data_IF_771534645417
#
_entry.id   IF_771534645417
#
_cell.length_a   1.000
_cell.length_b   1.000
_cell.length_c   1.000
_cell.angle_alpha   90.00
_cell.angle_beta   90.00
_cell.angle_gamma   90.00
#
_symmetry.space_group_name_H-M   'P 1'
#
loop_
_entity.id
_entity.type
_entity.pdbx_description
1 polymer ?
#
# COMPACT_ATOMS: atom_id res chain seq x y z
N UNK A 1 -12.15 37.66 -45.04
CA UNK A 1 -12.56 35.86 -45.75
C UNK A 1 -10.52 34.96 -45.12
N UNK A 2 -11.05 34.30 -44.10
CA UNK A 2 -10.09 33.70 -43.74
C UNK A 2 -9.21 34.12 -42.45
N UNK A 3 -10.42 33.36 -41.51
CA UNK A 3 -9.27 33.03 -40.42
C UNK A 3 -8.80 31.98 -40.58
N UNK A 4 -7.40 31.57 -39.36
CA UNK A 4 -6.83 30.73 -39.07
C UNK A 4 -6.28 30.36 -37.75
N UNK A 5 -7.00 29.03 -37.31
CA UNK A 5 -7.38 28.39 -36.16
C UNK A 5 -5.31 28.59 -35.53
N UNK A 6 -5.14 28.58 -34.37
CA UNK A 6 -3.89 27.91 -33.91
C UNK A 6 -4.46 27.03 -32.98
N UNK A 7 -4.67 25.59 -33.75
CA UNK A 7 -4.82 24.34 -33.04
C UNK A 7 -3.40 24.05 -32.29
N UNK A 8 -3.07 24.11 -31.04
CA UNK A 8 -2.00 23.38 -30.01
C UNK A 8 -2.70 22.19 -30.09
N UNK A 9 -1.68 21.36 -30.56
CA UNK A 9 -2.04 20.10 -30.71
C UNK A 9 -1.36 19.62 -29.17
N UNK A 10 -1.94 19.60 -28.06
CA UNK A 10 -1.70 18.74 -26.90
C UNK A 10 -1.57 16.97 -27.10
N UNK A 11 -0.02 16.58 -27.62
CA UNK A 11 0.43 15.50 -27.66
C UNK A 11 -0.12 15.03 -26.41
N UNK A 12 -0.98 13.96 -26.26
CA UNK A 12 -1.37 12.98 -25.77
C UNK A 12 -0.46 11.88 -25.64
N UNK A 13 0.69 11.70 -24.67
CA UNK A 13 1.72 10.62 -24.82
C UNK A 13 0.66 9.43 -24.37
N UNK A 14 -0.23 8.75 -25.31
CA UNK A 14 -0.30 7.30 -25.11
C UNK A 14 0.71 6.70 -24.61
N UNK A 15 1.42 6.24 -23.18
CA UNK A 15 1.80 5.05 -23.12
C UNK A 15 2.17 4.10 -23.75
N UNK A 16 2.78 3.70 -24.71
CA UNK A 16 3.17 2.53 -24.88
C UNK A 16 3.45 1.79 -23.98
N UNK A 17 3.00 0.48 -23.81
CA UNK A 17 3.51 -0.39 -22.64
C UNK A 17 4.70 -1.18 -23.69
N UNK A 18 5.99 -0.63 -22.64
CA UNK A 18 7.15 -0.98 -23.61
C UNK A 18 7.39 -2.42 -22.93
N UNK A 19 7.29 -3.75 -23.77
CA UNK A 19 7.13 -5.30 -23.28
C UNK A 19 8.95 -5.08 -22.16
N UNK A 20 8.58 -5.27 -20.98
CA UNK A 20 9.38 -5.45 -20.56
C UNK A 20 10.59 -6.64 -20.91
N UNK A 21 11.91 -6.09 -21.12
CA UNK A 21 12.71 -7.50 -21.98
C UNK A 21 13.28 -8.07 -20.08
N UNK A 22 13.25 -9.43 -20.02
CA UNK A 22 14.05 -9.97 -18.92
C UNK A 22 14.63 -10.32 -19.10
N UNK A 23 15.60 -9.52 -18.18
CA UNK A 23 17.03 -9.78 -17.27
C UNK A 23 17.55 -11.36 -16.95
N UNK A 24 17.99 -11.42 -17.27
CA UNK A 24 19.42 -12.56 -16.81
C UNK A 24 20.74 -12.74 -16.95
N UNK A 25 21.42 -11.52 -16.56
CA UNK A 25 22.62 -11.23 -16.57
C UNK A 25 23.89 -12.95 -16.47
N UNK A 26 24.70 -12.88 -17.04
CA UNK A 26 25.42 -14.28 -16.83
C UNK A 26 25.95 -13.45 -15.05
N UNK A 27 26.48 -15.03 -14.42
CA UNK A 27 26.76 -15.18 -13.27
C UNK A 27 28.36 -14.17 -12.95
N UNK A 28 29.39 -13.93 -14.03
CA UNK A 28 30.34 -13.85 -14.09
C UNK A 28 30.15 -12.02 -13.92
N UNK A 29 29.25 -11.51 -14.74
CA UNK A 29 29.10 -10.47 -14.69
C UNK A 29 28.12 -9.66 -13.75
N UNK A 30 27.66 -10.58 -12.75
CA UNK A 30 26.69 -10.08 -11.62
C UNK A 30 27.90 -9.95 -10.13
N UNK A 31 29.26 -11.23 -10.44
CA UNK A 31 30.13 -10.90 -9.79
C UNK A 31 31.12 -9.71 -9.92
N UNK A 32 31.09 -9.40 -11.40
CA UNK A 32 32.09 -8.39 -11.64
C UNK A 32 31.06 -6.94 -10.73
N UNK A 33 29.76 -7.03 -11.22
CA UNK A 33 29.20 -5.75 -11.01
C UNK A 33 29.13 -5.68 -9.31
N UNK A 34 28.83 -6.89 -8.51
CA UNK A 34 28.82 -7.01 -6.92
C UNK A 34 30.37 -6.52 -6.60
N UNK A 35 31.01 -6.55 -6.99
CA UNK A 35 32.46 -6.48 -6.91
C UNK A 35 33.00 -5.19 -6.54
N UNK A 36 32.25 -4.36 -7.12
CA UNK A 36 32.19 -2.69 -7.62
C UNK A 36 31.15 -1.71 -6.73
N UNK A 37 29.97 -2.53 -6.87
CA UNK A 37 28.40 -1.53 -6.79
C UNK A 37 28.43 -1.63 -4.98
N UNK A 38 28.30 -0.12 -4.06
CA UNK A 38 28.18 0.05 -3.06
C UNK A 38 26.78 0.48 -2.77
N UNK A 39 26.03 -0.35 -1.59
CA UNK A 39 24.64 -0.07 -1.50
C UNK A 39 24.73 1.27 -0.81
N UNK A 40 23.42 2.13 -1.03
CA UNK A 40 22.98 3.23 -0.78
C UNK A 40 22.62 3.04 0.91
N UNK A 41 23.31 3.89 1.58
CA UNK A 41 22.92 4.26 3.53
C UNK A 41 22.69 5.67 3.71
N UNK A 42 21.08 5.84 3.81
CA UNK A 42 19.90 6.89 4.12
C UNK A 42 19.61 6.42 5.60
N UNK A 43 20.07 7.92 6.33
CA UNK A 43 19.52 7.79 7.76
C UNK A 43 18.90 9.00 8.14
N UNK A 44 17.66 9.09 8.80
CA UNK A 44 16.86 10.16 8.99
C UNK A 44 15.82 9.96 10.52
N UNK A 45 15.14 10.90 11.20
CA UNK A 45 15.05 11.03 12.22
C UNK A 45 13.78 12.21 12.39
N UNK A 46 12.98 11.67 11.08
CA UNK A 46 11.46 12.40 10.87
C UNK A 46 10.30 11.26 12.32
N UNK A 47 10.27 12.35 13.33
CA UNK A 47 9.21 11.76 14.41
C UNK A 47 8.08 11.62 13.56
N UNK A 48 7.30 10.59 14.24
CA UNK A 48 6.15 9.88 13.73
C UNK A 48 4.98 9.91 14.84
N UNK A 49 3.77 9.93 14.45
CA UNK A 49 2.71 10.33 15.25
C UNK A 49 2.60 8.50 16.42
N UNK A 50 2.44 7.95 16.16
CA UNK A 50 2.41 6.04 16.76
C UNK A 50 3.84 5.52 16.94
N UNK A 51 4.63 5.65 15.62
CA UNK A 51 6.01 4.81 15.64
C UNK A 51 7.53 5.46 14.69
N UNK A 52 8.17 5.86 15.00
CA UNK A 52 9.47 6.52 14.43
C UNK A 52 9.95 5.71 13.72
N UNK A 53 9.76 4.58 13.45
CA UNK A 53 9.87 3.60 12.36
C UNK A 53 8.91 2.24 12.15
N UNK A 54 9.08 2.00 10.85
CA UNK A 54 8.19 1.35 10.28
C UNK A 54 8.82 0.28 9.48
N UNK A 55 9.21 -1.25 9.59
CA UNK A 55 9.66 -1.88 8.63
C UNK A 55 8.40 -3.37 9.01
N UNK A 56 8.72 -3.56 7.90
CA UNK A 56 7.39 -4.80 7.15
C UNK A 56 8.47 -6.30 6.67
N UNK A 57 8.13 -6.96 7.09
CA UNK A 57 8.99 -8.42 6.82
C UNK A 57 7.72 -9.49 6.12
N UNK A 58 7.65 -9.74 5.21
CA UNK A 58 7.04 -10.97 3.83
C UNK A 58 7.59 -11.67 4.14
N UNK A 59 6.74 -13.07 4.62
CA UNK A 59 7.31 -14.63 4.54
C UNK A 59 6.05 -15.08 3.38
N UNK A 60 6.49 -15.97 2.40
CA UNK A 60 5.59 -16.50 1.50
C UNK A 60 4.23 -17.57 1.65
N UNK A 61 3.57 -16.92 0.62
CA UNK A 61 2.15 -17.92 0.58
C UNK A 61 1.62 -19.26 1.55
N UNK A 62 1.66 -19.09 2.56
CA UNK A 62 0.91 -20.12 3.68
C UNK A 62 -0.41 -19.21 3.95
N UNK A 63 -1.10 -20.97 4.32
CA UNK A 63 -2.85 -20.24 4.76
C UNK A 63 -2.82 -19.68 6.15
N UNK A 64 -3.82 -19.11 5.86
CA UNK A 64 -3.45 -18.14 7.73
C UNK A 64 -3.73 -19.49 8.89
N UNK A 65 -4.57 -20.54 8.70
CA UNK A 65 -4.73 -21.88 9.76
C UNK A 65 -3.64 -22.11 10.23
N UNK A 66 -2.42 -22.37 8.94
CA UNK A 66 -1.43 -23.36 9.31
C UNK A 66 -0.39 -22.45 9.75
N UNK A 67 -0.36 -21.18 9.43
CA UNK A 67 0.65 -20.23 10.40
C UNK A 67 -0.20 -20.62 11.83
N UNK A 68 -1.33 -19.77 12.21
CA UNK A 68 -1.77 -19.58 13.03
C UNK A 68 -1.55 -21.04 14.38
N UNK A 69 -1.50 -22.12 13.63
CA UNK A 69 -1.11 -23.07 14.18
C UNK A 69 -0.13 -23.56 14.67
N UNK A 70 0.96 -22.81 13.39
CA UNK A 70 2.53 -22.73 13.93
C UNK A 70 3.44 -22.15 15.30
N UNK A 71 3.55 -23.09 16.44
CA UNK A 71 4.36 -22.74 17.97
C UNK A 71 5.27 -21.10 17.59
N UNK A 72 5.66 -21.19 16.82
CA UNK A 72 6.86 -19.98 16.78
C UNK A 72 5.91 -18.84 16.53
N UNK A 73 5.24 -19.16 15.29
CA UNK A 73 4.19 -18.19 14.75
C UNK A 73 3.17 -17.43 16.09
N UNK A 74 2.85 -18.54 16.85
CA UNK A 74 1.84 -17.99 18.27
C UNK A 74 2.96 -17.50 19.49
N UNK A 75 4.38 -18.03 19.57
CA UNK A 75 5.36 -16.82 20.06
C UNK A 75 5.33 -15.20 19.34
N UNK A 76 5.41 -15.89 18.18
CA UNK A 76 5.48 -13.76 17.68
C UNK A 76 4.10 -13.20 18.27
N UNK A 77 3.23 -13.60 17.59
CA UNK A 77 1.85 -13.12 18.21
C UNK A 77 1.40 -12.86 19.47
N UNK A 78 2.35 -13.19 20.68
CA UNK A 78 2.42 -13.09 22.10
C UNK A 78 3.03 -11.86 21.99
N UNK A 79 4.20 -11.77 21.40
CA UNK A 79 5.11 -10.81 21.50
C UNK A 79 4.44 -9.16 20.80
N UNK A 80 2.84 -9.32 20.87
CA UNK A 80 2.48 -8.21 20.12
C UNK A 80 1.45 -8.19 19.72
N UNK A 81 0.70 -7.52 18.46
CA UNK A 81 -0.62 -7.73 18.26
C UNK A 81 -1.04 -8.54 16.77
N UNK A 82 -1.64 -9.68 16.98
CA UNK A 82 -2.50 -10.47 16.14
C UNK A 82 -3.28 -9.35 15.31
N UNK A 83 -3.44 -9.32 14.11
CA UNK A 83 -4.10 -8.93 12.59
C UNK A 83 -4.83 -10.03 12.32
N UNK A 84 -6.09 -10.33 13.19
CA UNK A 84 -7.28 -11.18 12.30
C UNK A 84 -7.74 -11.43 11.26
N UNK A 85 -7.62 -10.05 10.44
CA UNK A 85 -8.24 -9.70 9.45
C UNK A 85 -7.72 -8.88 8.63
N UNK A 86 -6.72 -9.56 8.37
CA UNK A 86 -5.49 -8.90 6.90
C UNK A 86 -5.69 -9.80 6.04
N UNK A 87 -5.29 -9.23 4.79
CA UNK A 87 -5.89 -9.59 3.66
C UNK A 87 -5.01 -9.49 2.43
N UNK A 88 -4.15 -9.94 2.21
CA UNK A 88 -3.45 -9.76 0.50
C UNK A 88 -4.64 -9.34 -0.49
N UNK A 89 -4.07 -9.10 -1.32
CA UNK A 89 -4.79 -8.01 -2.24
C UNK A 89 -5.44 -8.64 -3.89
N UNK A 90 -4.57 -10.16 -4.21
CA UNK A 90 -5.01 -11.09 -5.02
C UNK A 90 -4.04 -12.57 -5.27
N UNK A 91 -3.95 -12.92 -6.08
CA UNK A 91 -2.81 -13.90 -6.86
C UNK A 91 -2.42 -13.69 -8.05
N UNK A 92 -0.79 -13.70 -8.43
CA UNK A 92 -0.19 -14.84 -7.24
C UNK A 92 0.73 -13.79 -6.94
N UNK A 93 2.16 -14.24 -6.19
CA UNK A 93 2.83 -13.52 -5.36
C UNK A 93 3.01 -11.92 -5.35
N UNK A 94 3.27 -12.02 -6.98
CA UNK A 94 4.20 -10.26 -7.47
C UNK A 94 3.31 -9.52 -7.42
N UNK A 95 1.69 -9.18 -7.70
CA UNK A 95 1.23 -8.04 -7.53
C UNK A 95 0.73 -8.08 -6.02
N UNK A 96 0.93 -8.80 -5.02
CA UNK A 96 1.10 -8.46 -4.02
C UNK A 96 2.24 -7.23 -3.36
N UNK A 97 3.61 -7.10 -4.02
CA UNK A 97 4.52 -6.49 -3.98
C UNK A 97 4.32 -5.49 -4.89
N UNK A 98 4.08 -5.17 -5.83
CA UNK A 98 3.33 -4.12 -6.51
C UNK A 98 2.14 -3.31 -6.15
N UNK A 99 1.26 -4.02 -5.18
CA UNK A 99 0.48 -3.05 -4.36
C UNK A 99 1.42 -2.52 -3.24
N UNK A 100 1.72 -3.25 -2.57
CA UNK A 100 2.87 -2.85 -1.14
C UNK A 100 3.82 -1.10 -1.68
N UNK A 101 4.47 -1.41 -2.52
CA UNK A 101 5.29 -0.62 -3.27
C UNK A 101 3.84 0.60 -3.76
N UNK A 102 3.52 0.20 -4.76
CA UNK A 102 2.35 1.49 -5.54
C UNK A 102 1.08 1.62 -4.99
N UNK A 103 0.61 1.17 -4.28
CA UNK A 103 -0.77 1.08 -3.68
C UNK A 103 -1.84 0.60 -5.09
N UNK A 104 -1.33 0.00 -5.58
CA UNK A 104 -2.21 -0.94 -6.65
C UNK A 104 -1.11 -1.98 -7.37
N UNK A 105 -2.16 -3.43 -8.24
CA UNK A 105 -1.69 -4.32 -8.77
C UNK A 105 -1.57 -4.19 -10.17
N UNK A 106 -2.17 -2.53 -10.73
CA UNK A 106 -2.38 -2.62 -12.06
C UNK A 106 -2.75 -3.42 -13.02
N UNK A 107 -3.84 -4.74 -12.35
CA UNK A 107 -4.42 -5.55 -13.19
C UNK A 107 -3.28 -6.82 -13.18
N UNK A 108 -1.98 -6.95 -13.17
CA UNK A 108 -1.34 -8.21 -12.66
C UNK A 108 -1.82 -9.37 -11.84
N UNK A 109 -1.57 -10.22 -13.03
CA UNK A 109 -2.11 -11.90 -12.48
C UNK A 109 -1.23 -13.02 -12.71
N UNK A 110 0.34 -12.46 -13.12
CA UNK A 110 1.39 -13.25 -13.34
C UNK A 110 2.88 -12.57 -12.45
N UNK A 111 3.48 -13.81 -12.38
CA UNK A 111 4.75 -13.54 -11.40
C UNK A 111 6.38 -13.34 -12.88
N UNK A 112 5.29 -12.67 -14.06
CA UNK A 112 6.77 -12.22 -15.00
C UNK A 112 7.57 -11.36 -15.09
N UNK A 113 8.49 -11.21 -15.58
CA UNK A 113 9.41 -9.82 -15.32
C UNK A 113 8.63 -8.64 -16.24
N UNK A 114 7.72 -8.19 -14.82
CA UNK A 114 7.28 -6.91 -14.60
C UNK A 114 7.74 -5.28 -14.58
N UNK A 115 7.12 -4.71 -15.33
CA UNK A 115 7.86 -3.54 -15.08
C UNK A 115 7.07 -2.52 -15.11
N UNK A 116 7.06 -1.33 -14.08
CA UNK A 116 5.94 -0.71 -13.65
C UNK A 116 6.42 0.75 -14.19
N UNK A 117 5.82 1.51 -15.36
CA UNK A 117 6.56 3.05 -16.07
C UNK A 117 6.51 3.84 -14.92
N UNK A 118 8.04 5.11 -15.38
CA UNK A 118 8.42 5.85 -14.36
C UNK A 118 7.60 6.66 -14.40
N UNK A 119 6.59 7.35 -14.57
CA UNK A 119 5.77 8.05 -14.40
C UNK A 119 4.52 7.71 -12.94
N UNK A 120 4.44 6.57 -12.93
CA UNK A 120 4.14 5.64 -11.71
C UNK A 120 5.15 6.30 -10.12
N UNK A 121 3.95 6.63 -9.00
CA UNK A 121 4.71 7.00 -8.06
C UNK A 121 4.57 6.35 -7.18
N UNK A 122 5.18 5.74 -5.98
CA UNK A 122 5.30 4.48 -4.63
C UNK A 122 5.73 5.54 -3.75
N UNK A 123 5.54 4.54 -2.59
CA UNK A 123 5.88 4.80 -0.91
C UNK A 123 6.96 5.69 -1.33
N UNK A 124 8.29 5.36 -2.04
CA UNK A 124 9.25 6.01 -1.85
C UNK A 124 9.04 7.52 -2.12
N UNK A 125 8.53 7.87 -3.36
CA UNK A 125 8.23 9.44 -3.42
C UNK A 125 7.01 10.31 -2.08
N UNK A 126 6.59 9.13 -1.66
CA UNK A 126 6.17 9.62 -0.84
C UNK A 126 6.90 9.87 0.64
N UNK A 127 7.65 9.47 0.82
CA UNK A 127 8.95 9.35 2.13
C UNK A 127 9.68 10.26 1.64
N UNK A 128 10.04 10.52 0.37
CA UNK A 128 10.77 11.91 -0.55
C UNK A 128 10.14 13.37 0.13
N UNK A 129 8.97 13.19 0.23
CA UNK A 129 8.25 14.44 0.45
C UNK A 129 8.56 14.97 2.20
N UNK A 130 9.03 14.25 3.04
CA UNK A 130 9.31 14.67 3.92
C UNK A 130 11.06 14.16 4.51
N UNK A 131 11.93 13.54 3.50
CA UNK A 131 12.76 13.19 3.61
C UNK A 131 13.34 11.56 4.67
N UNK A 132 12.52 11.04 4.65
CA UNK A 132 12.26 9.80 5.07
C UNK A 132 13.18 8.75 4.67
N UNK A 133 13.80 8.11 5.35
CA UNK A 133 15.20 7.26 4.42
C UNK A 133 14.43 6.08 4.32
N UNK A 134 14.70 5.35 3.38
CA UNK A 134 14.22 3.78 3.29
C UNK A 134 15.42 2.98 2.80
N UNK A 135 14.84 1.85 2.52
CA UNK A 135 15.95 0.92 2.28
C UNK A 135 14.82 -0.52 2.09
N UNK A 136 15.02 -1.38 1.21
CA UNK A 136 14.47 -2.77 1.05
C UNK A 136 15.86 -3.98 1.59
N UNK A 137 15.62 -4.57 2.23
CA UNK A 137 16.59 -5.52 2.51
C UNK A 137 15.96 -6.90 1.87
N UNK A 138 16.89 -7.51 1.22
CA UNK A 138 16.72 -8.85 0.39
C UNK A 138 17.85 -9.63 0.67
N UNK A 139 17.35 -11.13 1.10
CA UNK A 139 18.01 -11.88 1.68
C UNK A 139 18.57 -12.85 0.25
N UNK A 140 20.15 -12.96 0.37
CA UNK A 140 21.16 -12.94 -1.24
C UNK A 140 20.85 -12.57 -2.05
N UNK A 141 19.77 -11.12 -2.22
CA UNK A 141 20.64 -10.34 -3.39
C UNK A 141 21.92 -10.31 -3.61
N UNK A 142 22.41 -10.37 -4.79
CA UNK A 142 23.29 -10.82 -5.28
C UNK A 142 24.80 -8.90 -4.99
N UNK A 143 24.12 -7.96 -5.36
CA UNK A 143 24.35 -6.96 -4.67
C UNK A 143 23.01 -5.62 -4.84
N UNK A 144 23.78 -4.59 -4.06
CA UNK A 144 22.52 -3.65 -4.20
C UNK A 144 21.91 -2.74 -5.75
N UNK A 145 20.75 -2.94 -5.69
CA UNK A 145 20.36 -2.49 -7.03
C UNK A 145 20.50 -3.65 -8.30
N UNK A 146 20.39 -4.64 -7.83
CA UNK A 146 20.50 -5.90 -8.58
C UNK A 146 19.05 -6.01 -9.23
N UNK A 147 18.55 -5.98 -10.85
CA UNK A 147 17.19 -5.72 -11.71
C UNK A 147 17.17 -7.19 -12.39
N UNK A 148 18.35 -7.88 -12.56
CA UNK A 148 17.79 -9.43 -12.76
C UNK A 148 16.49 -10.28 -12.28
N UNK A 149 16.41 -11.32 -13.01
CA UNK A 149 14.76 -11.62 -12.80
C UNK A 149 14.81 -12.66 -11.56
N UNK A 150 16.53 -13.55 -11.55
CA UNK A 150 16.61 -14.32 -10.16
C UNK A 150 18.26 -14.29 -9.63
N UNK A 151 18.63 -15.02 -8.64
CA UNK A 151 20.03 -15.28 -8.33
C UNK A 151 19.36 -16.70 -7.79
N UNK A 152 20.49 -17.20 -8.01
CA UNK A 152 20.28 -19.11 -7.40
C UNK A 152 21.88 -19.14 -6.64
N UNK A 153 21.86 -19.99 -5.51
CA UNK A 153 22.80 -20.24 -4.76
C UNK A 153 23.43 -20.67 -5.84
N UNK A 154 25.22 -20.64 -5.80
CA UNK A 154 25.88 -21.27 -6.86
C UNK A 154 26.67 -22.44 -6.09
N UNK A 155 26.13 -23.03 -4.77
CA UNK A 155 26.64 -24.47 -4.59
C UNK A 155 25.50 -25.13 -4.86
N UNK A 156 24.75 -24.81 -4.39
CA UNK A 156 23.30 -25.80 -4.15
C UNK A 156 22.29 -25.59 -5.55
N UNK A 157 22.42 -24.86 -5.77
CA UNK A 157 21.64 -24.34 -6.91
C UNK A 157 20.07 -24.30 -7.04
N UNK A 158 19.87 -23.78 -5.47
CA UNK A 158 18.37 -23.94 -4.82
C UNK A 158 17.93 -21.96 -5.37
N UNK A 159 17.00 -22.10 -5.31
CA UNK A 159 16.30 -20.18 -6.02
C UNK A 159 17.21 -19.23 -4.33
N UNK A 160 17.56 -18.61 -4.42
CA UNK A 160 18.14 -17.52 -3.30
C UNK A 160 17.24 -16.21 -3.60
N UNK A 161 17.65 -15.12 -4.53
CA UNK A 161 16.71 -13.95 -4.63
C UNK A 161 16.03 -14.31 -6.15
N UNK A 162 14.66 -13.63 -5.89
CA UNK A 162 13.45 -13.57 -7.02
C UNK A 162 12.84 -12.42 -7.33
N UNK A 163 13.25 -11.62 -8.08
CA UNK A 163 12.68 -10.42 -8.25
C UNK A 163 11.08 -10.18 -7.87
N UNK A 164 10.74 -10.67 -8.29
CA UNK A 164 9.35 -11.02 -7.70
C UNK A 164 8.43 -10.37 -6.39
N UNK A 165 9.27 -10.76 -5.64
CA UNK A 165 9.46 -10.50 -4.17
C UNK A 165 9.96 -9.41 -3.29
N UNK A 166 10.61 -8.61 -4.43
CA UNK A 166 10.98 -7.39 -4.22
C UNK A 166 10.23 -5.96 -4.68
N UNK A 167 9.68 -5.26 -4.04
CA UNK A 167 8.53 -4.53 -3.96
C UNK A 167 9.10 -3.16 -5.44
N UNK A 168 9.93 -2.15 -5.13
CA UNK A 168 10.36 -0.96 -5.85
C UNK A 168 11.39 -1.50 -6.84
N UNK A 169 11.90 -2.86 -6.96
CA UNK A 169 12.73 -3.54 -8.17
C UNK A 169 11.54 -3.10 -9.27
N UNK A 170 10.48 -3.28 -8.74
CA UNK A 170 9.65 -3.35 -10.66
C UNK A 170 8.86 -1.95 -10.49
N UNK A 171 9.38 -0.73 -10.31
CA UNK A 171 8.81 0.38 -10.72
C UNK A 171 9.93 0.79 -11.56
N UNK A 172 10.38 1.44 -12.76
CA UNK A 172 10.90 2.37 -13.20
C UNK A 172 11.90 3.84 -12.74
N UNK A 173 10.25 4.45 -11.80
CA UNK A 173 10.89 5.64 -11.16
C UNK A 173 11.51 5.07 -10.24
N UNK A 174 12.36 3.63 -9.82
CA UNK A 174 13.19 3.79 -8.37
C UNK A 174 14.38 3.35 -9.20
N UNK A 175 14.15 2.40 -10.09
CA UNK A 175 15.11 1.57 -10.90
C UNK A 175 15.97 2.12 -11.67
N UNK A 176 15.68 3.32 -12.41
CA UNK A 176 16.06 4.68 -13.20
C UNK A 176 17.39 5.48 -12.63
N UNK A 177 16.95 5.60 -11.06
CA UNK A 177 17.81 6.92 -10.38
C UNK A 177 18.36 5.59 -9.53
N UNK A 178 19.89 5.71 -9.95
CA UNK A 178 21.14 4.73 -9.42
C UNK A 178 21.17 4.83 -7.92
N UNK A 179 21.14 5.86 -6.96
CA UNK A 179 20.87 6.17 -5.65
C UNK A 179 19.40 5.38 -5.12
N UNK A 180 18.68 5.69 -5.40
CA UNK A 180 17.36 4.75 -5.07
C UNK A 180 17.57 3.10 -5.28
N UNK A 181 18.06 2.69 -6.64
CA UNK A 181 17.91 1.13 -6.45
C UNK A 181 18.89 1.06 -5.74
N UNK A 182 20.22 1.50 -5.54
CA UNK A 182 21.18 0.96 -4.66
C UNK A 182 20.94 0.83 -2.34
N UNK A 183 19.50 1.37 -2.71
CA UNK A 183 18.95 1.34 -1.27
C UNK A 183 18.13 -0.01 -1.33
N UNK A 184 17.72 -0.91 -2.24
CA UNK A 184 17.62 -2.16 -2.13
C UNK A 184 18.93 -2.75 -2.53
N UNK A 185 18.81 -3.76 -1.40
CA UNK A 185 20.32 -4.37 -0.55
C UNK A 185 20.11 -5.34 -0.21
N UNK A 186 21.42 -6.00 0.48
CA UNK A 186 21.30 -7.59 1.01
C UNK A 186 21.05 -7.52 2.55
N UNK A 187 20.49 -8.67 3.37
CA UNK A 187 20.99 -8.48 4.71
C UNK A 187 22.38 -8.74 5.36
N UNK A 188 23.40 -8.85 4.35
CA UNK A 188 24.96 -8.03 4.98
C UNK A 188 24.66 -6.58 5.12
N UNK A 189 24.04 -5.63 4.81
CA UNK A 189 23.98 -4.31 4.47
C UNK A 189 22.86 -4.25 5.59
N UNK A 190 21.55 -4.83 5.86
CA UNK A 190 20.66 -4.72 6.87
C UNK A 190 21.97 -4.84 8.62
N UNK A 191 22.35 -5.77 8.78
CA UNK A 191 23.35 -6.18 9.34
C UNK A 191 24.59 -5.26 9.91
N UNK A 192 25.23 -4.66 8.85
CA UNK A 192 25.66 -3.69 8.41
C UNK A 192 25.23 -2.43 9.31
N UNK A 193 23.98 -2.32 8.90
CA UNK A 193 23.35 -0.59 9.20
C UNK A 193 22.62 -0.68 10.80
N UNK A 194 22.51 -2.03 10.97
CA UNK A 194 21.95 -1.88 12.42
C UNK A 194 23.56 -2.54 13.14
N UNK A 195 24.17 -2.43 13.12
CA UNK A 195 26.42 -2.48 13.95
C UNK A 195 26.47 -0.98 13.63
N UNK A 196 26.06 -0.33 12.59
CA UNK A 196 26.68 1.24 12.58
C UNK A 196 25.42 2.00 12.72
N UNK A 197 24.62 1.57 13.26
CA UNK A 197 23.16 2.68 13.63
C UNK A 197 23.23 3.48 12.99
N UNK A 198 22.69 3.30 11.76
CA UNK A 198 22.33 3.34 10.39
C UNK A 198 21.37 2.96 9.55
N UNK A 199 20.14 2.31 10.54
CA UNK A 199 18.52 1.58 9.57
C UNK A 199 18.00 2.86 9.08
N UNK A 200 17.44 2.77 8.22
CA UNK A 200 16.23 3.83 7.89
C UNK A 200 15.14 3.86 8.37
N UNK A 201 14.40 4.86 8.43
CA UNK A 201 13.19 4.68 9.06
C UNK A 201 12.15 4.27 8.35
N UNK A 202 12.18 3.69 7.07
CA UNK A 202 10.86 2.96 6.77
C UNK A 202 11.87 1.70 5.81
N UNK A 203 11.60 -0.07 6.04
CA UNK A 203 11.69 -0.95 5.71
C UNK A 203 11.26 -1.77 4.86
N UNK A 204 11.22 -2.32 4.15
CA UNK A 204 10.56 -3.74 3.28
C UNK A 204 11.81 -4.41 3.31
N UNK A 205 11.57 -6.10 3.77
CA UNK A 205 12.28 -6.98 4.01
C UNK A 205 11.73 -8.18 3.24
N UNK A 206 12.10 -9.29 2.56
CA UNK A 206 11.93 -10.02 2.13
C UNK A 206 12.92 -11.45 2.07
N UNK A 207 13.31 -12.36 3.00
CA UNK A 207 13.52 -13.79 3.44
C UNK A 207 14.26 -14.09 1.72
N UNK A 208 15.25 -14.87 1.66
CA UNK A 208 15.31 -16.14 0.31
C UNK A 208 14.64 -17.03 0.32
N UNK A 209 13.82 -17.54 -0.72
CA UNK A 209 13.12 -18.56 -1.40
C UNK A 209 12.81 -19.73 -0.23
N UNK A 210 13.98 -20.05 0.39
CA UNK A 210 14.19 -21.10 1.78
C UNK A 210 13.77 -20.69 2.91
N UNK A 211 14.26 -19.54 3.30
CA UNK A 211 13.44 -18.56 4.46
C UNK A 211 12.36 -18.38 4.65
N UNK A 212 11.66 -17.91 3.29
CA UNK A 212 10.50 -17.61 3.50
C UNK A 212 8.85 -18.26 3.34
N UNK A 213 9.46 -19.43 3.34
CA UNK A 213 8.42 -20.72 3.05
C UNK A 213 7.62 -20.88 1.83
N UNK A 214 8.36 -20.82 0.93
CA UNK A 214 8.00 -21.15 -0.59
C UNK A 214 8.59 -22.53 -0.64
N UNK A 215 9.86 -22.51 -0.96
CA UNK A 215 10.28 -23.80 -0.94
C UNK A 215 10.86 -24.95 0.06
N UNK A 216 10.01 -24.15 0.99
CA UNK A 216 9.88 -25.18 2.50
C UNK A 216 8.33 -25.39 2.77
N UNK A 217 8.57 -24.40 4.17
CA UNK A 217 7.23 -24.92 5.03
C UNK A 217 6.66 -23.62 6.09
N UNK A 218 5.65 -23.17 6.81
CA UNK A 218 5.78 -22.36 7.54
C UNK A 218 6.90 -23.27 8.61
N UNK A 219 6.83 -23.95 9.06
CA UNK A 219 7.59 -24.62 10.21
C UNK A 219 9.51 -24.05 10.26
N UNK A 220 9.23 -24.75 8.79
CA UNK A 220 10.90 -24.15 8.44
C UNK A 220 11.13 -22.80 8.37
N UNK A 221 10.43 -22.24 8.05
CA UNK A 221 10.55 -20.24 7.86
C UNK A 221 10.51 -19.60 9.32
N UNK A 222 9.38 -20.49 9.97
CA UNK A 222 9.24 -19.92 11.60
C UNK A 222 10.41 -19.87 12.24
N UNK A 223 10.80 -21.41 12.32
CA UNK A 223 12.12 -21.88 13.12
C UNK A 223 13.59 -21.09 12.84
N UNK A 224 13.67 -20.35 11.72
CA UNK A 224 14.76 -19.12 11.06
C UNK A 224 14.31 -17.83 11.52
N UNK A 225 12.88 -17.52 11.33
CA UNK A 225 12.31 -16.09 11.50
C UNK A 225 12.25 -15.85 13.25
N UNK A 226 11.81 -16.58 13.77
CA UNK A 226 11.73 -16.41 15.32
C UNK A 226 12.59 -15.81 16.41
N UNK A 227 14.23 -16.57 15.88
CA UNK A 227 15.28 -16.25 16.28
C UNK A 227 16.17 -14.96 16.08
N UNK A 228 15.36 -14.83 14.77
CA UNK A 228 15.98 -13.26 14.34
C UNK A 228 15.15 -12.27 14.76
N UNK A 229 13.91 -12.65 15.03
CA UNK A 229 13.08 -11.25 14.97
C UNK A 229 13.07 -11.27 16.49
N UNK A 230 13.53 -12.23 17.44
CA UNK A 230 13.93 -11.94 18.62
C UNK A 230 15.18 -10.92 19.18
N UNK A 231 16.14 -11.44 18.12
CA UNK A 231 17.47 -10.59 18.52
C UNK A 231 17.11 -9.12 17.98
N UNK A 232 15.67 -8.73 16.90
CA UNK A 232 15.56 -7.18 17.06
C UNK A 232 14.69 -6.80 17.92
N UNK A 233 14.42 -7.74 18.87
CA UNK A 233 13.17 -7.61 19.99
C UNK A 233 14.29 -6.98 21.21
N UNK A 234 15.25 -7.51 21.20
CA UNK A 234 16.41 -7.29 22.26
C UNK A 234 17.37 -6.39 21.89
N UNK A 235 17.30 -5.68 20.72
CA UNK A 235 18.14 -4.76 19.86
C UNK A 235 17.50 -3.89 20.30
N UNK A 236 18.19 -1.95 21.18
CA UNK A 236 17.52 -1.19 21.68
C UNK A 236 17.68 -0.59 20.88
N UNK A 237 18.88 -0.33 19.90
CA UNK A 237 18.71 0.85 18.93
C UNK A 237 17.72 0.58 17.80
N UNK A 238 17.37 -1.24 17.61
CA UNK A 238 16.42 -1.63 16.64
C UNK A 238 14.87 -1.42 17.24
N UNK A 239 14.85 -1.76 18.36
CA UNK A 239 13.34 -2.05 19.23
C UNK A 239 13.13 -0.40 19.33
N UNK A 240 13.41 0.52 19.85
CA UNK A 240 13.34 2.02 20.48
C UNK A 240 12.40 2.37 19.41
N UNK A 241 10.76 2.80 19.50
CA UNK A 241 9.53 3.08 18.95
C UNK A 241 9.42 2.79 17.07
N UNK A 242 10.18 1.70 17.11
CA UNK A 242 9.67 0.58 15.92
C UNK A 242 8.78 -0.17 15.93
N UNK A 243 7.81 -0.30 14.82
CA UNK A 243 6.96 -1.10 14.44
C UNK A 243 7.29 -2.01 13.67
N UNK A 244 6.99 -3.28 13.79
CA UNK A 244 7.24 -4.08 13.15
C UNK A 244 6.16 -4.76 12.87
N UNK A 245 5.93 -4.73 11.18
CA UNK A 245 4.35 -5.72 10.55
C UNK A 245 5.55 -7.19 10.09
N UNK A 246 5.22 -8.34 10.42
CA UNK A 246 5.18 -9.88 10.04
C UNK A 246 4.31 -10.31 9.24
N UNK A 247 3.95 -10.47 8.35
CA UNK A 247 3.27 -11.02 7.19
C UNK A 247 3.42 -11.95 6.07
N UNK A 248 2.68 -12.04 5.56
CA UNK A 248 2.41 -12.82 4.40
C UNK A 248 2.47 -11.97 2.97
N UNK A 249 2.94 -12.23 1.74
CA UNK A 249 2.31 -11.96 0.49
C UNK A 249 0.84 -12.30 -0.01
N UNK A 250 0.62 -13.31 0.18
CA UNK A 250 -0.64 -13.97 0.24
C UNK A 250 -0.67 -14.93 1.00
N UNK A 251 -2.33 -15.76 0.36
CA UNK A 251 -2.47 -17.25 1.27
C UNK A 251 -1.98 -18.52 -0.29
N UNK A 252 -1.98 -19.50 0.69
CA UNK A 252 -1.36 -21.15 -0.50
C UNK A 252 -2.60 -21.17 -1.76
N UNK A 253 -3.55 -21.20 -0.94
CA UNK A 253 -4.57 -21.52 -1.43
C UNK A 253 -5.73 -20.39 -2.18
N UNK A 254 -5.46 -20.89 -3.47
CA UNK A 254 -5.97 -19.79 -4.58
C UNK A 254 -7.47 -19.74 -4.60
N UNK A 255 -8.15 -20.12 -4.02
CA UNK A 255 -9.88 -20.24 -4.01
C UNK A 255 -10.53 -19.66 -2.13
N UNK A 256 -9.58 -19.53 -1.74
CA UNK A 256 -9.77 -19.02 -0.19
C UNK A 256 -9.77 -17.19 -0.31
N UNK A 257 -10.38 -16.76 0.35
CA UNK A 257 -10.70 -15.18 0.69
C UNK A 257 -9.52 -14.44 0.54
N UNK A 258 -7.97 -15.16 0.75
CA UNK A 258 -6.89 -14.53 0.54
C UNK A 258 -6.08 -13.80 2.06
N UNK A 259 -7.10 -14.48 3.54
CA UNK A 259 -6.91 -13.93 4.69
C UNK A 259 -5.18 -14.36 4.80
N UNK A 260 -4.54 -13.42 5.51
CA UNK A 260 -3.02 -13.77 5.94
C UNK A 260 -2.75 -13.41 7.33
N UNK A 261 -1.64 -14.66 7.78
CA UNK A 261 -1.41 -14.43 9.21
C UNK A 261 -0.45 -13.48 9.09
N UNK A 262 -0.82 -11.89 10.55
CA UNK A 262 0.39 -10.78 10.40
C UNK A 262 -0.05 -10.51 11.81
N UNK A 263 1.13 -9.90 12.22
CA UNK A 263 1.21 -9.40 13.68
C UNK A 263 2.15 -8.35 13.38
N UNK A 264 1.89 -7.27 14.23
CA UNK A 264 2.41 -6.17 14.46
C UNK A 264 3.45 -6.28 16.15
N UNK A 265 4.65 -5.99 15.92
CA UNK A 265 5.49 -6.20 17.42
C UNK A 265 6.32 -5.13 17.25
N UNK A 266 7.69 -4.96 18.58
CA UNK A 266 8.39 -3.92 18.06
C UNK A 266 7.78 -2.73 19.68
N UNK A 267 8.69 -2.03 19.80
CA UNK A 267 8.72 -0.82 20.93
C UNK A 267 7.70 -0.02 21.01
N UNK A 268 7.11 0.31 19.64
CA UNK A 268 5.98 1.19 19.60
C UNK A 268 4.89 0.59 20.21
N UNK A 269 4.78 -0.52 20.29
CA UNK A 269 3.56 -1.29 20.64
C UNK A 269 3.73 -1.27 22.25
N UNK A 270 2.63 -0.75 22.81
CA UNK A 270 2.04 0.10 24.13
C UNK A 270 1.90 -1.59 24.99
N UNK A 271 2.65 -1.60 26.00
CA UNK A 271 2.72 -3.15 27.01
C UNK A 271 1.77 -3.86 27.21
N UNK A 272 0.23 -3.38 27.09
CA UNK A 272 -0.97 -3.71 27.61
C UNK A 272 -1.93 -4.33 26.31
N UNK A 273 -0.99 -4.13 25.25
CA UNK A 273 -1.69 -4.66 24.03
C UNK A 273 -0.72 -5.92 23.32
N UNK A 274 0.26 -5.91 23.89
CA UNK A 274 1.27 -7.12 23.64
C UNK A 274 0.25 -8.33 23.90
N UNK A 275 0.10 -9.72 23.12
CA UNK A 275 -0.51 -10.87 23.22
C UNK A 275 -2.12 -10.68 22.75
N UNK A 276 -2.35 -9.22 22.29
CA UNK A 276 -4.60 -8.70 21.82
C UNK A 276 -4.04 -9.15 20.26
N UNK A 277 -5.51 -8.70 19.99
CA UNK A 277 -6.05 -8.98 18.94
C UNK A 277 -6.58 -7.60 18.29
N UNK A 278 -6.42 -7.67 16.93
CA UNK A 278 -7.36 -6.50 16.08
C UNK A 278 -7.91 -7.08 14.96
N UNK A 279 -9.37 -7.38 15.16
CA UNK A 279 -10.06 -7.66 13.90
C UNK A 279 -10.70 -6.33 12.57
N UNK A 280 -9.72 -5.65 12.97
CA UNK A 280 -9.82 -4.16 11.86
C UNK A 280 -10.07 -4.50 10.61
N UNK A 281 -10.36 -4.36 9.48
CA UNK A 281 -10.31 -4.88 8.30
C UNK A 281 -9.01 -4.42 7.84
N UNK A 282 -8.06 -5.06 7.48
CA UNK A 282 -6.82 -4.39 6.53
C UNK A 282 -6.55 -5.27 4.72
N UNK A 283 -5.87 -4.33 4.17
CA UNK A 283 -4.88 -5.14 3.42
C UNK A 283 -3.61 -4.44 2.90
N UNK A 284 -3.11 -4.79 1.93
CA UNK A 284 -1.86 -4.34 1.79
C UNK A 284 -1.47 -3.04 1.62
N UNK A 285 -2.67 -2.52 0.90
CA UNK A 285 -2.29 -0.94 0.89
C UNK A 285 -2.77 -0.35 2.24
N UNK A 286 -3.31 -1.01 3.29
CA UNK A 286 -3.16 -0.59 5.04
C UNK A 286 -2.29 0.03 5.40
N UNK A 287 -0.88 -0.92 5.04
CA UNK A 287 0.44 -0.33 5.00
C UNK A 287 1.19 0.80 4.38
N UNK A 288 1.07 1.41 3.46
CA UNK A 288 1.00 2.77 2.92
C UNK A 288 0.00 3.63 3.54
N UNK A 289 -1.63 3.71 3.93
CA UNK A 289 -2.25 4.81 3.84
C UNK A 289 -1.64 4.88 5.96
N UNK A 290 -1.22 3.73 6.51
CA UNK A 290 -0.94 3.96 7.92
C UNK A 290 0.45 4.83 7.84
N UNK A 291 1.40 4.31 7.20
CA UNK A 291 2.81 5.07 7.30
C UNK A 291 2.40 6.65 6.93
N UNK A 292 1.52 6.88 5.56
CA UNK A 292 1.62 7.97 4.96
C UNK A 292 0.58 8.79 6.30
N UNK A 293 -0.12 8.23 6.94
CA UNK A 293 -1.31 9.28 8.13
C UNK A 293 -0.07 8.97 9.48
N UNK A 294 1.22 8.41 9.80
CA UNK A 294 1.92 8.49 10.79
C UNK A 294 2.92 9.56 10.27
N UNK A 295 3.64 9.70 9.60
CA UNK A 295 4.28 10.79 9.57
C UNK A 295 4.21 12.27 8.82
N UNK A 296 2.88 12.27 8.24
CA UNK A 296 1.87 13.17 8.15
C UNK A 296 1.62 13.36 6.55
N UNK A 297 2.31 12.10 5.68
CA UNK A 297 2.57 12.10 3.81
C UNK A 297 1.32 11.89 3.20
N UNK A 298 1.73 12.36 2.04
CA UNK A 298 0.12 12.55 1.22
C UNK A 298 -0.33 10.84 0.64
N UNK A 299 -1.47 10.98 0.14
CA UNK A 299 -1.73 9.65 -0.48
C UNK A 299 -1.18 9.71 -1.93
N UNK A 300 -1.04 8.17 -2.26
CA UNK A 300 -0.70 8.18 -4.16
C UNK A 300 -2.25 8.14 -4.56
N UNK A 301 -3.26 8.45 -4.44
CA UNK A 301 -4.75 8.46 -4.79
C UNK A 301 -4.83 7.07 -5.48
N UNK A 302 -4.72 6.41 -4.89
CA UNK A 302 -5.28 4.52 -5.47
C UNK A 302 -5.48 4.24 -4.38
N UNK A 303 -5.60 2.84 -3.93
CA UNK A 303 -6.10 1.92 -3.54
C UNK A 303 -5.54 2.52 -1.40
N UNK A 304 -4.52 2.58 -1.30
CA UNK A 304 -3.84 3.61 0.15
C UNK A 304 -4.75 4.83 0.52
N UNK A 305 -5.78 5.46 -0.85
CA UNK A 305 -6.64 6.62 -0.40
C UNK A 305 -7.60 6.25 0.73
N UNK A 306 -8.65 5.18 -0.10
CA UNK A 306 -9.58 4.49 1.03
C UNK A 306 -8.76 3.66 2.42
N UNK A 307 -7.78 3.28 2.09
CA UNK A 307 -7.88 1.72 2.83
C UNK A 307 -7.81 2.40 4.22
N UNK A 308 -8.04 1.47 5.43
CA UNK A 308 -8.07 1.38 6.67
C UNK A 308 -6.84 1.74 7.82
N UNK A 309 -6.56 2.53 7.86
CA UNK A 309 -5.42 2.77 8.83
C UNK A 309 -4.76 1.50 10.36
N UNK A 310 -4.03 1.15 10.44
CA UNK A 310 -3.57 0.17 11.37
C UNK A 310 -4.32 1.18 12.62
N UNK A 311 -4.89 0.11 13.75
CA UNK A 311 -5.22 0.83 14.76
C UNK A 311 -4.84 1.68 15.55
N UNK A 312 -3.43 1.63 15.94
CA UNK A 312 -2.54 2.59 16.74
C UNK A 312 -2.26 3.47 15.86
N UNK A 313 -2.57 3.77 14.85
CA UNK A 313 -1.92 4.85 13.88
C UNK A 313 -3.20 5.52 13.84
N UNK A 314 -4.47 5.30 13.51
CA UNK A 314 -6.32 5.52 13.80
C UNK A 314 -6.11 6.37 14.93
N UNK A 315 -6.10 5.47 16.34
CA UNK A 315 -6.14 6.24 17.19
C UNK A 315 -5.14 7.51 17.49
N UNK A 316 -4.17 7.44 17.18
CA UNK A 316 -3.08 9.09 16.89
C UNK A 316 -4.09 9.88 16.16
N UNK A 317 -4.42 9.86 15.30
CA UNK A 317 -5.00 10.84 13.92
C UNK A 317 -6.47 10.63 14.44
N UNK A 318 -7.44 9.57 15.17
CA UNK A 318 -8.72 9.87 15.44
C UNK A 318 -9.21 9.84 14.10
N UNK A 319 -8.73 9.06 13.09
CA UNK A 319 -9.34 7.94 12.03
C UNK A 319 -10.12 6.93 12.35
N UNK A 320 -11.93 7.23 11.85
CA UNK A 320 -12.60 5.66 12.14
C UNK A 320 -12.48 4.80 10.75
N UNK A 321 -12.06 3.80 11.35
CA UNK A 321 -11.52 3.12 10.59
C UNK A 321 -13.23 2.18 9.72
N UNK A 322 -13.16 1.71 8.17
CA UNK A 322 -14.45 1.34 7.86
C UNK A 322 -14.43 -0.44 8.46
N UNK A 323 -15.77 -0.67 8.68
CA UNK A 323 -16.41 -2.34 8.71
C UNK A 323 -16.83 -2.58 7.63
N UNK A 324 -15.94 -3.77 7.07
CA UNK A 324 -16.38 -3.79 5.64
C UNK A 324 -17.08 -5.77 5.96
N UNK A 325 -18.19 -5.53 4.64
CA UNK A 325 -19.20 -6.58 4.87
C UNK A 325 -18.48 -7.49 4.01
N UNK A 326 -17.66 -8.67 4.22
CA UNK A 326 -17.00 -9.58 3.69
C UNK A 326 -17.82 -10.43 2.84
N UNK A 327 -18.99 -10.91 2.63
CA UNK A 327 -19.63 -11.21 2.23
C UNK A 327 -19.92 -11.82 0.51
N UNK A 328 -19.37 -10.44 -0.33
CA UNK A 328 -18.91 -10.83 -1.54
C UNK A 328 -17.93 -10.38 -1.87
N UNK A 329 -16.53 -9.84 -1.13
CA UNK A 329 -15.53 -9.70 -1.12
C UNK A 329 -14.59 -11.05 -2.16
N UNK A 330 -14.24 -10.22 -2.77
CA UNK A 330 -13.10 -10.91 -3.42
C UNK A 330 -11.89 -10.39 -3.90
N UNK A 331 -10.97 -11.19 -3.01
CA UNK A 331 -9.23 -10.28 -3.06
C UNK A 331 -8.35 -11.98 -3.53
N UNK A 332 -9.20 -12.22 -4.05
CA UNK A 332 -8.04 -13.94 -4.63
C UNK A 332 -8.14 -13.54 -6.02
N UNK A 333 -8.72 -12.82 -6.74
CA UNK A 333 -8.49 -12.43 -8.30
C UNK A 333 -8.16 -10.77 -8.21
N UNK A 334 -7.49 -10.58 -9.63
CA UNK A 334 -7.07 -9.52 -9.60
C UNK A 334 -8.29 -8.60 -11.14
N UNK A 335 -8.35 -7.83 -10.94
CA UNK A 335 -9.26 -6.83 -11.78
C UNK A 335 -8.76 -6.52 -13.00
N UNK A 336 -9.46 -6.36 -13.94
CA UNK A 336 -8.66 -5.87 -15.30
C UNK A 336 -7.64 -4.76 -15.66
N UNK A 337 -6.55 -5.23 -16.01
CA UNK A 337 -5.77 -3.87 -16.68
C UNK A 337 -4.24 -4.40 -17.16
N UNK A 338 -3.38 -3.09 -17.65
CA UNK A 338 -2.27 -3.12 -18.21
C UNK A 338 -1.38 -4.29 -18.39
N UNK A 339 -1.35 -4.94 -16.76
CA UNK A 339 -0.39 -6.01 -16.75
C UNK A 339 -0.82 -6.90 -16.28
N UNK A 340 -2.06 -7.23 -16.74
CA UNK A 340 -2.49 -8.95 -16.72
C UNK A 340 -1.90 -9.15 -17.75
N UNK A 341 -1.76 -10.93 -18.33
CA UNK A 341 -1.71 -11.52 -18.91
C UNK A 341 -2.85 -12.42 -19.83
N UNK A 342 -3.76 -11.94 -18.77
CA UNK A 342 -5.18 -12.69 -19.34
C UNK A 342 -5.49 -14.19 -19.65
N UNK A 343 -4.04 -15.25 -18.91
CA UNK A 343 -3.63 -16.73 -18.94
C UNK A 343 -5.05 -17.06 -18.23
N UNK A 344 -6.24 -17.67 -19.04
CA UNK A 344 -7.58 -18.49 -18.20
C UNK A 344 -7.35 -19.49 -18.06
N UNK A 345 -6.01 -20.26 -17.59
CA UNK A 345 -5.70 -21.80 -17.95
C UNK A 345 -6.03 -21.94 -15.99
N UNK A 346 -5.08 -21.14 -15.46
CA UNK A 346 -5.39 -21.39 -14.25
C UNK A 346 -6.69 -20.66 -13.14
N UNK A 347 -7.69 -20.46 -14.00
CA UNK A 347 -9.18 -19.81 -13.55
C UNK A 347 -9.65 -18.69 -12.44
N UNK A 348 -8.31 -18.11 -12.38
CA UNK A 348 -8.71 -16.70 -11.50
C UNK A 348 -7.64 -15.66 -11.94
N UNK A 349 -7.66 -15.54 -13.27
CA UNK A 349 -6.48 -14.36 -13.72
C UNK A 349 -7.39 -13.47 -14.57
N UNK A 350 -7.08 -12.20 -14.39
CA UNK A 350 -7.52 -10.75 -14.87
C UNK A 350 -7.33 -11.28 -16.78
N UNK A 351 -8.50 -10.13 -16.80
CA UNK A 351 -8.59 -9.77 -18.60
C UNK A 351 -7.36 -8.29 -19.00
N UNK A 352 -6.34 -8.33 -20.09
CA UNK A 352 -5.92 -7.52 -20.24
C UNK A 352 -6.79 -6.09 -20.66
N UNK A 353 -6.64 -5.23 -20.52
CA UNK A 353 -6.88 -3.99 -20.30
C UNK A 353 -5.62 -3.14 -20.98
N UNK A 354 -5.81 -2.59 -22.06
CA UNK A 354 -4.49 -1.17 -22.22
C UNK A 354 -4.40 -0.11 -21.28
N UNK A 355 -5.85 -0.11 -20.54
CA UNK A 355 -6.16 1.50 -19.77
C UNK A 355 -5.69 1.23 -18.39
N UNK A 356 -4.81 2.04 -18.11
CA UNK A 356 -3.92 2.47 -17.14
C UNK A 356 -4.98 2.93 -15.86
N UNK A 357 -5.29 2.84 -14.89
CA UNK A 357 -6.15 3.07 -13.44
C UNK A 357 -5.35 4.43 -13.69
N UNK A 358 -6.57 5.78 -13.21
CA UNK A 358 -5.95 6.74 -12.99
C UNK A 358 -6.60 7.25 -11.84
N UNK A 359 -5.44 7.21 -11.24
CA UNK A 359 -5.66 7.99 -9.58
C UNK A 359 -6.41 9.16 -8.98
N UNK A 360 -6.72 9.24 -7.75
CA UNK A 360 -7.58 10.21 -7.56
C UNK A 360 -6.39 11.76 -7.20
N UNK A 361 -6.96 12.67 -8.01
CA UNK A 361 -5.96 13.80 -7.84
C UNK A 361 -6.95 15.35 -7.16
N UNK A 362 -8.16 14.94 -7.10
CA UNK A 362 -8.67 15.88 -6.13
C UNK A 362 -8.31 16.26 -4.78
N UNK A 363 -7.28 17.71 -4.38
CA UNK A 363 -6.84 17.87 -3.44
C UNK A 363 -8.04 17.95 -1.86
N UNK A 364 -9.88 18.01 -2.32
CA UNK A 364 -10.03 17.88 -1.41
C UNK A 364 -10.39 16.84 -1.34
N UNK A 365 -10.21 15.47 -1.62
CA UNK A 365 -10.63 14.19 -1.40
C UNK A 365 -9.84 13.72 0.02
N UNK A 366 -11.01 12.97 0.73
CA UNK A 366 -10.39 12.33 2.32
C UNK A 366 -10.08 11.33 2.24
N UNK A 367 -8.61 11.22 1.70
CA UNK A 367 -8.24 9.99 1.79
C UNK A 367 -8.05 9.63 3.51
N UNK A 368 -7.72 8.35 3.63
CA UNK A 368 -7.26 7.82 5.01
C UNK A 368 -6.28 8.63 5.93
N UNK A 369 -5.13 9.00 5.01
CA UNK A 369 -3.90 9.76 5.36
C UNK A 369 -4.13 10.86 5.82
N UNK A 370 -5.57 11.79 5.59
CA UNK A 370 -5.13 13.38 5.88
C UNK A 370 -4.75 14.49 5.40
N UNK A 371 -3.76 14.00 4.30
CA UNK A 371 -2.79 15.14 4.17
C UNK A 371 -2.64 15.24 2.84
N UNK A 372 -3.99 15.07 1.75
CA UNK A 372 -4.16 15.39 0.39
C UNK A 372 -3.54 14.04 -0.20
N UNK A 373 -3.47 14.60 -1.58
CA UNK A 373 -2.84 13.62 -3.06
C UNK A 373 -1.12 14.30 -3.24
N UNK A 374 -0.26 13.33 -3.49
CA UNK A 374 1.02 13.28 -3.45
C UNK A 374 1.30 14.52 -4.80
N UNK A 375 1.73 15.49 -5.19
CA UNK A 375 2.32 16.63 -5.90
C UNK A 375 2.53 16.18 -7.37
N UNK A 376 3.41 14.98 -7.48
CA UNK A 376 3.62 14.33 -8.31
C UNK A 376 2.41 13.80 -9.11
N UNK A 377 1.21 13.19 -8.29
CA UNK A 377 0.09 12.64 -8.94
C UNK A 377 -0.31 13.42 -9.50
N UNK A 378 -0.76 14.28 -8.67
CA UNK A 378 -1.32 15.93 -9.72
C UNK A 378 -0.87 16.10 -10.69
N UNK A 379 0.38 16.62 -10.76
CA UNK A 379 1.18 16.90 -11.69
C UNK A 379 0.92 15.86 -13.02
N UNK A 380 1.06 14.93 -12.60
CA UNK A 380 0.75 13.44 -13.69
C UNK A 380 -0.66 13.87 -14.33
N UNK A 381 -1.19 12.97 -13.49
CA UNK A 381 -2.90 13.05 -13.57
C UNK A 381 -3.98 14.12 -13.98
N UNK A 382 -3.72 15.20 -13.08
CA UNK A 382 -4.77 15.74 -12.88
C UNK A 382 -5.21 16.76 -14.09
N UNK A 383 -4.95 16.04 -15.36
CA UNK A 383 -5.66 16.84 -16.22
C UNK A 383 -6.74 15.36 -16.86
N UNK A 384 -6.59 14.53 -16.14
CA UNK A 384 -7.43 12.93 -16.47
C UNK A 384 -8.65 12.69 -15.45
N UNK A 385 -9.41 11.80 -15.86
CA UNK A 385 -10.61 11.77 -14.97
C UNK A 385 -10.47 10.89 -14.12
N UNK A 386 -9.74 10.59 -12.82
CA UNK A 386 -10.35 9.20 -11.71
C UNK A 386 -10.55 8.31 -12.09
N UNK A 387 -10.01 7.21 -11.86
CA UNK A 387 -10.72 5.72 -12.14
C UNK A 387 -10.89 5.24 -10.41
N UNK A 388 -10.60 5.66 -9.80
CA UNK A 388 -10.87 4.91 -8.23
C UNK A 388 -11.59 5.94 -7.43
N UNK A 389 -11.97 5.41 -6.34
CA UNK A 389 -12.39 5.73 -5.02
C UNK A 389 -12.44 5.59 -4.16
N UNK A 390 -12.56 5.66 -2.85
CA UNK A 390 -12.35 6.36 -1.31
C UNK A 390 -12.77 4.67 -0.55
N UNK A 391 -13.21 3.87 -1.20
CA UNK A 391 -13.48 2.65 -0.90
C UNK A 391 -11.97 1.85 -0.02
N UNK A 392 -12.27 0.88 1.02
CA UNK A 392 -11.27 0.85 1.66
C UNK A 392 -10.04 -0.98 0.92
N UNK A 393 -11.46 -1.71 0.01
CA UNK A 393 -11.09 -2.28 -1.10
C UNK A 393 -11.00 -2.02 -2.47
N UNK A 394 -10.14 -2.87 -3.30
CA UNK A 394 -10.33 -1.94 -4.57
C UNK A 394 -11.73 -2.61 -4.69
N UNK A 395 -12.38 -1.81 -6.05
CA UNK A 395 -13.64 -1.99 -6.54
C UNK A 395 -14.10 -1.27 -8.11
N UNK A 396 -15.02 -1.95 -8.55
CA UNK A 396 -15.28 -1.35 -10.23
C UNK A 396 -16.68 -2.09 -10.67
N UNK A 397 -17.40 -0.99 -10.39
CA UNK A 397 -18.81 -1.03 -11.23
C UNK A 397 -18.25 -1.15 -12.44
N UNK A 398 -17.63 -1.12 -13.46
CA UNK A 398 -17.39 -1.20 -14.76
C UNK A 398 -17.58 -2.64 -14.67
N UNK A 399 -16.69 -3.56 -13.90
CA UNK A 399 -16.06 -4.81 -14.10
C UNK A 399 -16.90 -5.67 -13.15
N UNK A 400 -17.77 -5.34 -12.58
CA UNK A 400 -19.18 -5.47 -11.30
C UNK A 400 -17.44 -6.57 -10.39
N UNK A 401 -16.61 -5.87 -10.36
CA UNK A 401 -15.69 -6.13 -9.37
C UNK A 401 -15.80 -5.68 -7.67
N UNK A 402 -15.95 -6.47 -6.87
CA UNK A 402 -16.58 -5.83 -5.17
C UNK A 402 -17.26 -5.19 -5.06
N UNK A 403 -18.41 -4.93 -6.37
CA UNK A 403 -19.34 -3.93 -6.64
C UNK A 403 -20.45 -3.96 -5.73
N UNK A 404 -20.82 -5.23 -5.18
CA UNK A 404 -21.85 -5.68 -4.14
C UNK A 404 -21.35 -5.50 -2.79
N UNK A 405 -19.92 -5.51 -2.57
CA UNK A 405 -19.35 -5.44 -1.02
C UNK A 405 -19.77 -3.83 -0.32
N UNK A 406 -20.23 -3.99 0.85
CA UNK A 406 -20.30 -3.26 1.90
C UNK A 406 -19.61 -2.54 2.72
N UNK A 407 -19.35 -1.11 2.88
CA UNK A 407 -18.59 -0.86 4.18
C UNK A 407 -19.13 0.39 4.67
N UNK A 408 -19.22 0.47 6.15
CA UNK A 408 -19.79 1.64 6.70
C UNK A 408 -18.39 2.19 7.97
N UNK A 409 -18.94 3.11 7.95
CA UNK A 409 -17.68 3.80 9.12
C UNK A 409 -18.42 3.53 10.41
N UNK A 410 -17.39 2.67 11.79
CA UNK A 410 -17.39 2.36 13.01
C UNK A 410 -18.12 3.49 13.96
N UNK A 411 -18.16 4.67 13.67
CA UNK A 411 -18.79 5.81 13.93
C UNK A 411 -20.40 6.54 13.26
N UNK A 412 -20.75 6.27 12.63
CA UNK A 412 -22.06 6.16 11.44
C UNK A 412 -23.43 5.06 12.74
N UNK A 413 -23.27 6.33 13.77
CA UNK A 413 -25.38 5.96 13.97
C UNK A 413 -26.06 6.14 12.54
N UNK A 414 -26.77 4.97 12.62
CA UNK A 414 -27.53 5.20 11.56
C UNK A 414 -28.66 5.45 12.44
N UNK A 415 -29.08 7.09 12.04
CA UNK A 415 -30.47 7.59 12.40
C UNK A 415 -31.28 6.75 11.01
N UNK A 416 -32.10 5.68 11.59
CA UNK A 416 -33.03 5.16 10.66
C UNK A 416 -34.35 6.58 11.21
N UNK A 417 -34.89 7.65 10.25
CA UNK A 417 -35.64 8.08 10.50
C UNK A 417 -37.10 6.62 9.87
N UNK A 418 -37.29 6.19 11.03
CA UNK A 418 -38.40 5.02 10.91
C UNK A 418 -39.66 6.00 10.67
N UNK A 419 -40.25 6.06 8.93
CA UNK A 419 -41.76 6.79 8.74
C UNK A 419 -42.08 5.55 8.45
N UNK A 420 -43.16 5.40 9.83
CA UNK A 420 -44.06 4.34 9.83
C UNK A 420 -45.47 5.27 9.41
N UNK A 421 -45.65 4.69 7.95
CA UNK A 421 -47.04 5.12 7.69
C UNK A 421 -47.85 4.18 8.33
N UNK A 422 -48.50 4.97 9.23
CA UNK A 422 -49.78 4.29 9.74
C UNK A 422 -51.01 5.09 9.20
N UNK A 423 -52.23 4.49 8.69
CA UNK A 423 -52.99 5.16 7.77
C UNK A 423 -54.71 4.91 8.93
N UNK A 424 -55.29 6.19 8.89
CA UNK A 424 -56.76 6.55 9.45
C UNK A 424 -57.20 6.80 10.45
N UNK A 425 -58.29 7.88 11.15
CA UNK A 425 -58.74 8.73 9.94
C UNK A 425 -59.36 9.77 10.69
N UNK A 426 -59.51 10.35 9.70
CA UNK A 426 -59.85 12.18 9.66
C UNK A 426 -61.26 12.56 11.05
N UNK A 427 -60.49 13.87 11.80
CA UNK A 427 -61.20 14.51 12.63
C UNK A 427 -61.14 15.98 12.44
N UNK A 428 -62.13 17.02 11.96
CA UNK A 428 -61.90 18.19 11.59
C UNK A 428 -62.08 18.73 13.15
N UNK A 429 -61.14 19.56 13.13
CA UNK A 429 -61.62 20.74 14.35
C UNK A 429 -60.37 22.11 13.70
N UNK A 430 -60.97 23.60 13.56
CA UNK A 430 -60.23 24.76 12.50
C UNK A 430 -59.64 24.87 14.08
N UNK A 431 -58.46 26.01 13.78
CA UNK A 431 -57.99 27.52 14.11
C UNK A 431 -57.12 28.04 13.32
N UNK A 432 -57.72 28.85 12.61
CA UNK A 432 -57.20 30.78 12.62
C UNK A 432 -55.92 30.87 12.43
N UNK A 433 -55.71 30.62 11.22
CA UNK A 433 -54.34 31.02 10.04
C UNK A 433 -54.57 33.23 9.78
N UNK A 434 -53.66 33.85 10.80
CA UNK A 434 -53.71 35.30 10.26
C UNK A 434 -52.34 35.27 9.56
N UNK A 435 -52.41 36.17 8.52
CA UNK A 435 -51.16 36.42 7.53
C UNK A 435 -50.74 38.13 7.93
N UNK A 436 -49.64 38.59 8.03
CA UNK A 436 -49.52 39.81 7.53
C UNK A 436 -47.50 40.01 7.15
N UNK A 437 -47.71 41.03 6.65
CA UNK A 437 -46.66 40.93 6.04
C UNK A 437 -45.21 41.71 5.12
N UNK A 438 -44.20 40.97 4.66
CA UNK A 438 -42.71 41.82 4.22
C UNK A 438 -42.84 43.38 3.78
N UNK A 439 -41.80 43.93 4.66
CA UNK A 439 -41.69 45.52 3.76
C UNK A 439 -40.00 45.07 3.19
N UNK A 440 -39.96 45.58 2.27
CA UNK A 440 -38.74 45.76 1.40
C UNK A 440 -38.02 47.22 1.69
N UNK A 441 -37.02 47.23 1.76
CA UNK A 441 -35.91 48.79 1.73
C UNK A 441 -35.13 48.51 0.66
N UNK A 442 -34.74 49.44 -0.40
CA UNK A 442 -33.70 49.94 -0.87
C UNK A 442 -33.28 51.13 -0.83
N UNK A 443 -31.69 50.99 -0.80
CA UNK A 443 -30.68 52.78 -1.15
C UNK A 443 -29.68 51.94 -0.82
N UNK A 444 -28.81 51.98 -2.05
CA UNK A 444 -28.47 53.40 -2.50
C UNK A 444 -26.96 53.75 -2.76
N UNK A 445 -26.37 53.72 -3.63
CA UNK A 445 -24.73 53.58 -4.00
C UNK A 445 -24.18 55.23 -3.63
N UNK A 446 -22.85 55.00 -3.38
CA UNK A 446 -21.81 55.84 -3.49
C UNK A 446 -19.96 55.20 -3.60
N UNK A 447 -19.37 55.44 -4.36
CA UNK A 447 -17.87 55.35 -5.04
C UNK A 447 -17.39 56.51 -4.26
N UNK A 448 -15.74 55.88 -3.68
CA UNK A 448 -15.05 56.95 -3.57
C UNK A 448 -13.71 56.20 -4.22
N UNK A 449 -13.09 57.00 -5.41
CA UNK A 449 -11.68 56.38 -5.23
C UNK A 449 -10.90 57.62 -4.53
N UNK A 450 -9.26 57.39 -3.88
CA UNK A 450 -8.46 57.89 -3.37
C UNK A 450 -7.31 57.35 -3.61
N UNK A 451 -6.40 58.05 -4.72
CA UNK A 451 -4.51 57.36 -4.81
C UNK A 451 -4.26 58.39 -4.33
N UNK A 452 -3.01 58.03 -3.28
CA UNK A 452 -1.92 58.47 -3.09
C UNK A 452 -0.76 57.87 -3.26
N UNK A 453 0.40 58.08 -3.87
CA UNK A 453 1.66 57.48 -3.65
C UNK A 453 2.65 58.36 -2.62
N UNK A 454 4.10 57.45 -2.27
CA UNK A 454 4.99 57.58 -2.49
C UNK A 454 6.20 57.03 -2.96
#
# INVERSE_FOLDING_TARGET
MKAVLAVLMGAAALATAQTATTSEPAVADIHAAAATTKPEVTTSDVKGLAFDRFYQVWLENINYDDSAADANMQWLASEGILLTNFYAVTHPSEPNYCAAAGGDTFGMDNDDFNQVPNNVSTIADLLDTKGISWAEYQEHIPYAGFQGYNYSNQESHANDYVRKHNPLVLYDSVVSNSSRARQIKSFDDFENDIQDKKLPQWAFITPNMTNDAHDTNITFAAKWERPWVAKLLENEYFYNNTLLLLTFDEDKTYTNDNRIFSVLVGGAIPKHLKGTKDDTFYTHYSTIASVSANWGLPSLGRWDCGANLLQIVANKTGYANYEVDKAYLTLNQTYPGPLSVGDKTIGNTSTFSPEWPIPITDSNEKCSAGHGILDAVKQTYGHLKTTYDTKPYPWSAKTHYNDKVTAKRSNETTSSKTNSTTSSPIQDSASVSATAPITTVVLGALLAIAVYSF
#
